data_IF_526883270740
#
_entry.id   IF_526883270740
#
_cell.length_a   1.000
_cell.length_b   1.000
_cell.length_c   1.000
_cell.angle_alpha   90.00
_cell.angle_beta   90.00
_cell.angle_gamma   90.00
#
_symmetry.space_group_name_H-M   'P 1'
#
loop_
_entity.id
_entity.type
_entity.pdbx_description
1 polymer ?
#
# COMPACT_ATOMS: atom_id res chain seq x y z
N UNK A 1 -10.48 -32.28 -32.60
CA UNK A 1 -10.83 -32.33 -31.78
C UNK A 1 -9.70 -31.66 -31.55
N UNK A 2 -8.35 -31.88 -31.73
CA UNK A 2 -7.36 -31.17 -31.54
C UNK A 2 -6.82 -29.57 -31.96
N UNK A 3 -7.68 -29.21 -33.03
CA UNK A 3 -7.54 -27.86 -33.40
C UNK A 3 -8.61 -27.18 -32.89
N UNK A 4 -9.49 -27.60 -31.81
CA UNK A 4 -10.54 -26.75 -31.25
C UNK A 4 -10.04 -26.68 -29.40
N UNK A 5 -9.40 -27.60 -29.29
CA UNK A 5 -8.49 -27.38 -27.87
C UNK A 5 -7.33 -26.35 -27.82
N UNK A 6 -6.86 -26.15 -29.20
CA UNK A 6 -5.76 -25.21 -28.98
C UNK A 6 -6.29 -23.62 -29.82
N UNK A 7 -7.68 -23.81 -30.12
CA UNK A 7 -8.53 -22.58 -30.25
C UNK A 7 -9.07 -22.26 -28.94
N UNK A 8 -9.65 -22.83 -27.80
CA UNK A 8 -10.12 -22.66 -26.90
C UNK A 8 -8.77 -22.03 -25.88
N UNK A 9 -7.90 -22.85 -26.25
CA UNK A 9 -6.44 -22.79 -25.33
C UNK A 9 -5.96 -21.15 -25.69
N UNK A 10 -5.94 -20.78 -27.29
CA UNK A 10 -5.22 -19.25 -27.43
C UNK A 10 -6.55 -18.67 -27.33
N UNK A 11 -7.73 -18.71 -26.93
CA UNK A 11 -8.84 -17.52 -27.04
C UNK A 11 -8.91 -17.60 -24.86
N UNK A 12 -8.47 -18.00 -24.61
CA UNK A 12 -8.60 -17.90 -22.91
C UNK A 12 -7.07 -17.65 -22.32
N UNK A 13 -5.94 -17.56 -23.17
CA UNK A 13 -4.50 -17.31 -22.39
C UNK A 13 -4.47 -15.87 -22.40
N UNK A 14 -5.05 -15.00 -23.13
CA UNK A 14 -4.79 -13.55 -22.92
C UNK A 14 -5.92 -13.05 -21.77
N UNK A 15 -7.00 -13.74 -21.56
CA UNK A 15 -7.72 -13.39 -20.06
C UNK A 15 -7.46 -13.73 -19.20
N UNK A 16 -6.12 -14.23 -19.13
CA UNK A 16 -5.25 -14.46 -17.55
C UNK A 16 -4.36 -13.30 -17.25
N UNK A 17 -4.06 -12.77 -18.73
CA UNK A 17 -2.76 -12.00 -18.48
C UNK A 17 -3.52 -10.44 -17.98
N UNK A 18 -5.18 -10.34 -18.47
CA UNK A 18 -5.44 -9.04 -18.51
C UNK A 18 -5.74 -9.33 -16.35
N UNK A 19 -5.62 -9.73 -15.70
CA UNK A 19 -6.09 -10.31 -14.22
C UNK A 19 -4.92 -9.93 -13.37
N UNK A 20 -3.81 -10.07 -14.20
CA UNK A 20 -2.27 -9.78 -13.30
C UNK A 20 -1.91 -8.10 -12.79
N UNK A 21 -2.80 -7.53 -13.60
CA UNK A 21 -2.88 -5.65 -13.66
C UNK A 21 -3.77 -5.02 -12.74
N UNK A 22 -3.44 -5.61 -11.36
CA UNK A 22 -4.18 -5.10 -10.27
C UNK A 22 -3.91 -4.09 -9.64
N UNK A 23 -4.43 -2.72 -9.89
CA UNK A 23 -3.59 -1.31 -9.27
C UNK A 23 -3.12 -2.08 -7.52
N UNK A 24 -2.06 -1.95 -7.55
CA UNK A 24 -2.01 -2.08 -5.77
C UNK A 24 -1.67 -0.55 -5.44
N UNK A 25 -2.57 0.09 -5.55
CA UNK A 25 -3.08 0.92 -4.80
C UNK A 25 -2.61 1.09 -2.85
N UNK A 26 -1.78 1.53 -2.38
CA UNK A 26 -1.23 1.49 -1.03
C UNK A 26 -2.47 2.58 -0.23
N UNK A 27 -3.83 2.89 -0.44
CA UNK A 27 -4.54 3.41 -0.02
C UNK A 27 -5.67 3.39 -0.72
N UNK A 28 -6.68 1.96 -1.08
CA UNK A 28 -7.68 1.89 -1.89
C UNK A 28 -8.72 2.10 -1.26
N UNK A 29 -9.45 2.78 -2.22
CA UNK A 29 -10.48 3.86 -1.93
C UNK A 29 -10.74 4.55 0.10
N UNK A 30 -9.50 5.02 0.26
CA UNK A 30 -10.09 5.55 1.79
C UNK A 30 -8.91 7.22 1.78
N UNK A 31 -9.66 7.55 2.43
CA UNK A 31 -9.27 8.97 2.84
C UNK A 31 -8.84 8.88 4.12
N UNK A 32 -7.41 9.60 4.22
CA UNK A 32 -6.40 9.46 5.09
C UNK A 32 -6.81 10.71 6.07
N UNK A 33 -7.15 10.36 7.06
CA UNK A 33 -7.64 11.73 8.43
C UNK A 33 -6.70 11.97 8.88
N UNK A 34 -5.82 11.36 9.31
CA UNK A 34 -4.68 11.44 10.39
C UNK A 34 -3.53 10.65 10.04
N UNK A 35 -2.45 11.18 10.90
CA UNK A 35 -1.13 10.45 10.83
C UNK A 35 -0.45 10.27 11.88
N UNK A 36 -0.50 9.50 12.73
CA UNK A 36 0.30 9.36 14.24
C UNK A 36 1.35 8.82 14.39
N UNK A 37 2.73 9.81 14.64
CA UNK A 37 3.98 9.17 14.65
C UNK A 37 4.13 8.70 16.06
N UNK A 38 4.28 7.50 15.65
CA UNK A 38 4.53 6.67 17.67
C UNK A 38 6.12 6.16 17.65
N UNK A 39 6.43 6.17 18.43
CA UNK A 39 7.69 5.35 19.19
C UNK A 39 7.37 3.84 19.13
N UNK A 40 8.16 3.05 18.31
CA UNK A 40 8.04 1.56 18.23
C UNK A 40 8.31 0.83 19.40
N UNK A 41 8.87 0.96 20.35
CA UNK A 41 9.19 0.29 21.55
C UNK A 41 8.56 0.68 22.57
N UNK A 42 7.66 1.66 22.46
CA UNK A 42 7.06 1.93 24.11
C UNK A 42 5.48 2.28 23.77
N UNK A 43 5.46 2.74 22.05
CA UNK A 43 3.78 2.76 21.60
C UNK A 43 3.73 3.99 22.16
N UNK A 44 4.54 5.47 22.58
CA UNK A 44 4.24 6.27 23.20
C UNK A 44 4.06 7.31 21.92
N UNK A 45 2.53 8.18 21.23
CA UNK A 45 2.57 9.37 20.33
C UNK A 45 3.65 9.87 20.67
N UNK A 46 3.91 10.22 19.59
CA UNK A 46 5.19 11.20 19.28
C UNK A 46 4.63 12.76 18.89
N UNK A 47 3.67 12.91 17.78
CA UNK A 47 3.20 13.81 16.57
C UNK A 47 2.00 12.92 16.13
N UNK A 48 1.00 13.61 16.20
CA UNK A 48 -0.11 13.57 15.10
C UNK A 48 -0.52 14.83 14.06
N UNK A 49 -0.79 14.42 12.55
CA UNK A 49 -0.54 15.33 11.53
C UNK A 49 -2.01 15.46 11.09
N UNK A 50 -3.12 15.96 11.17
CA UNK A 50 -4.01 16.57 10.44
C UNK A 50 -4.42 17.16 9.84
N UNK A 51 -3.91 18.07 9.32
CA UNK A 51 -3.50 18.77 7.75
C UNK A 51 -4.05 18.37 7.00
N UNK A 52 -4.95 18.43 6.34
CA UNK A 52 -5.33 17.64 5.27
C UNK A 52 -4.65 17.85 4.00
N UNK A 53 -4.06 18.97 3.83
CA UNK A 53 -2.67 19.58 2.86
C UNK A 53 -1.76 18.36 2.77
N UNK A 54 -1.44 18.87 4.07
CA UNK A 54 -0.07 17.77 4.30
C UNK A 54 0.06 16.23 3.81
N UNK A 55 -1.22 15.83 4.34
CA UNK A 55 -1.77 14.80 4.74
C UNK A 55 -1.78 13.66 3.04
N UNK A 56 -2.60 14.91 2.44
CA UNK A 56 -2.86 15.14 0.94
C UNK A 56 -1.74 14.36 0.34
N UNK A 57 -0.37 15.39 0.22
CA UNK A 57 0.91 15.91 -0.60
C UNK A 57 1.26 14.33 -0.17
N UNK A 58 1.39 13.89 0.96
CA UNK A 58 2.47 12.55 1.45
C UNK A 58 1.84 11.37 0.78
N UNK A 59 0.29 10.92 0.76
CA UNK A 59 0.18 10.16 0.57
C UNK A 59 0.06 9.77 -1.51
N UNK A 60 0.06 11.25 -2.24
CA UNK A 60 0.43 11.12 -3.46
C UNK A 60 1.64 10.77 -3.64
N UNK A 61 2.37 11.33 -3.23
CA UNK A 61 3.94 10.98 -3.02
C UNK A 61 4.26 9.36 -2.62
N UNK A 62 3.73 8.80 -1.66
CA UNK A 62 3.78 7.78 -1.51
C UNK A 62 3.24 6.50 -2.56
N UNK A 63 1.88 7.35 -3.23
CA UNK A 63 1.35 6.08 -4.32
C UNK A 63 2.34 6.04 -5.35
N UNK A 64 2.84 7.48 -5.56
CA UNK A 64 3.71 7.46 -6.41
C UNK A 64 5.00 6.82 -6.68
N UNK A 65 5.36 6.65 -5.44
CA UNK A 65 6.93 5.68 -5.18
C UNK A 65 6.88 4.55 -5.72
N UNK A 66 7.81 4.18 -6.55
CA UNK A 66 8.32 2.80 -6.66
C UNK A 66 8.59 1.88 -5.38
N UNK A 67 7.92 1.42 -5.04
CA UNK A 67 8.22 0.27 -3.45
C UNK A 67 8.80 -1.34 -4.12
N UNK A 68 9.62 -1.52 -3.47
CA UNK A 68 10.57 -3.01 -3.80
C UNK A 68 10.43 -3.33 -1.98
N UNK A 69 9.81 -4.94 -1.95
CA UNK A 69 9.73 -5.39 -0.55
C UNK A 69 11.14 -5.49 -0.43
N UNK A 70 11.16 -4.82 0.57
CA UNK A 70 12.21 -5.49 1.81
C UNK A 70 12.17 -6.38 2.50
N UNK A 71 11.30 -7.59 2.27
CA UNK A 71 11.46 -8.46 3.63
C UNK A 71 12.71 -9.35 3.24
N UNK A 72 13.45 -9.32 2.48
CA UNK A 72 14.41 -10.07 2.78
C UNK A 72 15.56 -9.45 2.70
N UNK A 73 15.48 -7.84 3.42
CA UNK A 73 16.57 -7.46 3.05
C UNK A 73 16.72 -6.86 4.79
N UNK A 74 18.34 -7.43 5.44
CA UNK A 74 18.43 -6.82 7.08
C UNK A 74 18.79 -5.56 6.92
N UNK A 75 17.16 -5.14 7.34
CA UNK A 75 16.96 -3.42 7.19
C UNK A 75 16.68 -4.02 9.12
N UNK A 76 17.45 -2.61 10.12
CA UNK A 76 17.81 -2.13 11.16
C UNK A 76 16.25 -1.86 11.08
N UNK A 77 15.59 -2.17 12.77
CA UNK A 77 14.30 -1.89 13.04
C UNK A 77 14.31 -0.55 12.98
N UNK A 78 13.03 0.21 12.90
CA UNK A 78 13.47 2.03 13.23
C UNK A 78 13.09 2.33 14.10
N UNK A 79 13.50 3.32 14.69
CA UNK A 79 12.62 4.05 15.78
C UNK A 79 11.41 4.55 16.33
N UNK A 80 10.62 4.36 14.75
CA UNK A 80 9.58 5.08 14.95
C UNK A 80 8.14 4.18 13.53
N UNK A 81 7.42 4.44 14.19
CA UNK A 81 5.94 3.75 13.14
C UNK A 81 4.93 4.96 12.93
N UNK A 82 4.45 5.46 11.87
CA UNK A 82 3.33 6.12 10.99
C UNK A 82 2.24 4.76 10.82
N UNK A 83 1.15 5.43 11.69
CA UNK A 83 0.00 4.57 11.19
C UNK A 83 -0.84 5.70 10.87
N UNK A 84 -1.45 5.30 9.88
CA UNK A 84 -2.34 5.89 8.84
C UNK A 84 -3.74 5.90 9.23
N UNK A 85 -4.60 6.51 9.38
CA UNK A 85 -6.18 6.70 10.22
C UNK A 85 -7.24 7.45 9.22
N UNK A 86 -8.10 6.50 8.90
CA UNK A 86 -9.49 7.28 8.67
C UNK A 86 -10.67 7.23 9.65
N UNK A 87 -11.22 8.12 9.32
CA UNK A 87 -12.10 7.85 11.02
C UNK A 87 -11.69 7.70 12.05
N UNK A 88 -10.73 8.09 12.68
CA UNK A 88 -10.18 7.25 14.08
C UNK A 88 -9.80 5.81 13.94
N UNK A 89 -9.77 5.01 12.57
CA UNK A 89 -9.45 3.80 12.74
C UNK A 89 -8.05 4.12 11.87
N UNK A 90 -7.08 2.54 12.15
CA UNK A 90 -5.67 2.48 11.58
C UNK A 90 -6.11 1.60 10.35
N UNK A 91 -5.99 1.97 9.27
CA UNK A 91 -5.39 1.47 7.62
C UNK A 91 -4.64 0.92 7.09
N UNK A 92 -3.65 1.78 7.44
CA UNK A 92 -1.88 1.32 7.49
C UNK A 92 -1.25 1.78 8.10
N UNK A 93 0.08 0.77 8.79
CA UNK A 93 0.88 0.75 9.37
C UNK A 93 2.67 1.27 8.63
N UNK A 94 3.26 1.72 8.97
CA UNK A 94 4.83 2.12 7.93
C UNK A 94 5.98 2.12 8.82
N UNK A 95 6.99 1.48 8.83
CA UNK A 95 8.20 1.57 9.99
C UNK A 95 8.95 -0.07 9.49
#
# INVERSE_FOLDING_TARGET
MRKLKALILFICLPMFFLMACQQNDLFPNTTITAIIIQDWDTAEAISNITNAEHISDLVEALEAANYTATADLDIPKPDYRLLFLTNGSIVREFG
#
